data_IF_989526790625
#
_entry.id   IF_989526790625
#
_cell.length_a   1.000
_cell.length_b   1.000
_cell.length_c   1.000
_cell.angle_alpha   90.00
_cell.angle_beta   90.00
_cell.angle_gamma   90.00
#
_symmetry.space_group_name_H-M   'P 1'
#
loop_
_entity.id
_entity.type
_entity.pdbx_description
1 polymer ?
#
# COMPACT_ATOMS: atom_id res chain seq x y z
N UNK A 1 -2.11 -5.20 -42.39
CA UNK A 1 -1.73 -5.96 -41.32
C UNK A 1 -2.49 -7.18 -40.64
N UNK A 2 -2.61 -8.44 -41.16
CA UNK A 2 -4.07 -9.34 -40.51
C UNK A 2 -3.37 -10.09 -38.98
N UNK A 3 -3.86 -9.19 -38.30
CA UNK A 3 -3.91 -9.58 -37.11
C UNK A 3 -4.65 -11.22 -36.82
N UNK A 4 -3.79 -12.10 -36.86
CA UNK A 4 -4.43 -13.62 -36.75
C UNK A 4 -5.40 -13.38 -35.10
N UNK A 5 -6.36 -14.64 -35.08
CA UNK A 5 -7.35 -15.02 -34.71
C UNK A 5 -6.94 -14.78 -33.27
N UNK A 6 -5.92 -16.20 -32.89
CA UNK A 6 -4.72 -16.00 -31.74
C UNK A 6 -3.94 -14.88 -31.49
N UNK A 7 -3.59 -14.00 -32.35
CA UNK A 7 -2.98 -12.76 -31.23
C UNK A 7 -4.24 -12.31 -30.80
N UNK A 8 -5.31 -11.91 -31.22
CA UNK A 8 -6.49 -11.11 -31.23
C UNK A 8 -6.76 -12.17 -29.25
N UNK A 9 -6.96 -13.20 -29.61
CA UNK A 9 -7.52 -13.96 -28.13
C UNK A 9 -6.06 -13.61 -27.00
N UNK A 10 -4.83 -13.82 -27.65
CA UNK A 10 -4.04 -13.25 -26.19
C UNK A 10 -4.15 -11.97 -26.03
N UNK A 11 -4.34 -11.13 -27.00
CA UNK A 11 -4.54 -9.54 -26.85
C UNK A 11 -5.55 -8.99 -25.70
N UNK A 12 -7.02 -10.09 -26.17
CA UNK A 12 -8.26 -9.69 -25.22
C UNK A 12 -8.00 -11.05 -23.78
N UNK A 13 -7.34 -11.89 -23.63
CA UNK A 13 -6.45 -12.62 -22.67
C UNK A 13 -5.77 -11.83 -21.21
N UNK A 14 -4.94 -10.86 -21.90
CA UNK A 14 -4.25 -9.43 -21.42
C UNK A 14 -5.25 -8.72 -21.23
N UNK A 15 -6.20 -8.41 -22.04
CA UNK A 15 -6.62 -7.34 -21.22
C UNK A 15 -7.78 -7.78 -19.80
N UNK A 16 -8.09 -8.76 -20.35
CA UNK A 16 -9.16 -9.60 -19.18
C UNK A 16 -8.39 -10.33 -17.46
N UNK A 17 -6.80 -10.19 -18.28
CA UNK A 17 -6.04 -10.29 -16.79
C UNK A 17 -5.68 -9.41 -16.22
N UNK A 18 -5.94 -8.23 -16.62
CA UNK A 18 -5.39 -7.17 -15.78
C UNK A 18 -7.05 -6.09 -14.93
N UNK A 19 -7.79 -6.87 -15.53
CA UNK A 19 -9.54 -6.18 -15.13
C UNK A 19 -9.73 -6.60 -13.32
N UNK A 20 -8.68 -7.08 -12.41
CA UNK A 20 -9.21 -7.17 -11.22
C UNK A 20 -8.54 -6.12 -10.02
N UNK A 21 -7.79 -5.23 -10.07
CA UNK A 21 -7.42 -3.95 -9.08
C UNK A 21 -6.99 -2.85 -10.06
N UNK A 22 -7.03 -3.22 -11.58
CA UNK A 22 -6.78 -1.36 -12.17
C UNK A 22 -7.88 -0.93 -12.93
N UNK A 23 -9.27 -1.34 -12.37
CA UNK A 23 -9.94 -0.90 -12.81
C UNK A 23 -10.71 0.44 -11.91
N UNK A 24 -9.86 0.43 -10.71
CA UNK A 24 -9.66 1.74 -9.94
C UNK A 24 -9.07 2.60 -10.12
N UNK A 25 -8.61 2.90 -11.39
CA UNK A 25 -7.55 3.48 -12.06
C UNK A 25 -8.70 4.35 -12.92
N UNK A 26 -8.78 5.71 -12.39
CA UNK A 26 -9.57 6.54 -13.15
C UNK A 26 -8.78 7.20 -14.70
N UNK A 27 -9.39 7.21 -15.36
CA UNK A 27 -8.99 7.80 -17.04
C UNK A 27 -8.34 9.14 -16.81
N UNK A 28 -8.53 10.32 -15.79
CA UNK A 28 -8.09 10.82 -15.91
C UNK A 28 -6.32 10.96 -14.82
N UNK A 29 -6.09 10.38 -14.26
CA UNK A 29 -4.70 10.31 -13.53
C UNK A 29 -3.84 10.10 -14.49
N UNK A 30 -2.78 10.57 -14.16
CA UNK A 30 -1.14 10.79 -14.76
C UNK A 30 -0.61 9.67 -14.57
N UNK A 31 -0.43 8.52 -13.58
CA UNK A 31 -0.01 7.42 -13.67
C UNK A 31 -0.42 6.31 -12.61
N UNK A 32 -0.48 5.01 -12.62
CA UNK A 32 -0.16 3.82 -11.64
C UNK A 32 0.87 3.21 -11.43
N UNK A 33 0.93 2.66 -10.31
CA UNK A 33 1.55 1.76 -10.15
C UNK A 33 1.48 0.74 -9.20
N UNK A 34 1.57 -0.65 -9.71
CA UNK A 34 0.72 -1.89 -9.00
C UNK A 34 2.30 -2.37 -8.46
N UNK A 35 1.97 -2.62 -7.43
CA UNK A 35 2.57 -4.17 -6.75
C UNK A 35 1.93 -5.05 -6.67
N UNK A 36 2.88 -6.02 -6.53
CA UNK A 36 2.33 -7.54 -6.32
C UNK A 36 2.74 -8.25 -5.36
N UNK A 37 2.29 -8.59 -4.95
CA UNK A 37 2.81 -9.81 -3.79
C UNK A 37 4.09 -9.21 -3.07
N UNK A 38 4.03 -7.99 -2.71
CA UNK A 38 5.12 -7.13 -2.23
C UNK A 38 5.55 -7.35 -0.88
N UNK A 39 5.32 -8.13 0.22
CA UNK A 39 5.81 -8.78 1.20
C UNK A 39 6.06 -10.07 0.92
N UNK A 40 6.36 -10.97 0.11
CA UNK A 40 6.44 -12.08 -0.31
C UNK A 40 7.76 -11.61 -0.72
N UNK A 41 8.07 -11.10 -1.30
CA UNK A 41 9.47 -10.57 -1.69
C UNK A 41 10.32 -9.61 -1.16
N UNK A 42 10.45 -9.85 0.05
CA UNK A 42 10.86 -9.21 1.04
C UNK A 42 11.87 -9.89 1.52
N UNK A 43 11.92 -11.14 1.25
CA UNK A 43 12.63 -11.99 1.62
C UNK A 43 14.05 -11.90 0.60
N UNK A 44 13.53 -12.00 -0.28
CA UNK A 44 14.56 -12.10 -1.88
C UNK A 44 15.67 -11.23 -1.46
N UNK A 45 14.99 -9.58 -1.19
CA UNK A 45 15.50 -8.62 -0.97
C UNK A 45 17.08 -8.92 0.49
N UNK A 46 16.90 -9.63 1.10
CA UNK A 46 17.58 -9.81 2.35
C UNK A 46 18.74 -10.13 1.80
N UNK A 47 18.62 -10.98 0.38
CA UNK A 47 19.47 -11.60 -0.01
C UNK A 47 20.35 -10.47 -0.68
N UNK A 48 19.93 -9.83 -1.25
CA UNK A 48 21.33 -8.15 -1.32
C UNK A 48 21.83 -7.65 -0.21
N UNK A 49 23.25 -7.75 -0.26
CA UNK A 49 23.87 -6.79 1.11
C UNK A 49 23.44 -5.83 1.73
N UNK A 50 23.07 -4.90 0.40
CA UNK A 50 22.78 -3.70 1.08
C UNK A 50 21.61 -3.31 1.87
N UNK A 51 20.25 -4.16 1.32
CA UNK A 51 19.44 -4.63 1.61
C UNK A 51 18.97 -5.21 2.98
N UNK A 52 20.01 -6.20 3.16
CA UNK A 52 20.41 -7.20 3.98
C UNK A 52 20.98 -6.17 5.43
N UNK A 53 21.43 -4.99 5.41
CA UNK A 53 22.16 -4.06 6.23
C UNK A 53 21.44 -3.17 6.33
N UNK A 54 20.42 -2.59 5.72
CA UNK A 54 19.16 -1.78 5.87
C UNK A 54 18.09 -2.47 6.57
N UNK A 55 17.76 -3.64 6.43
CA UNK A 55 16.62 -4.34 7.33
C UNK A 55 17.41 -5.05 8.41
N UNK A 56 18.48 -5.65 8.35
CA UNK A 56 18.84 -6.22 9.78
C UNK A 56 18.95 -5.30 10.73
N UNK A 57 18.74 -5.37 11.78
CA UNK A 57 18.87 -4.77 13.73
C UNK A 57 20.09 -4.54 13.35
N UNK A 58 20.94 -4.98 12.75
CA UNK A 58 22.85 -5.02 13.52
C UNK A 58 23.44 -4.04 12.25
N UNK A 59 22.53 -3.53 11.41
CA UNK A 59 22.75 -2.35 10.67
C UNK A 59 21.49 -1.58 10.58
N UNK A 60 20.84 -1.07 9.95
CA UNK A 60 19.81 0.28 10.17
C UNK A 60 18.82 -0.56 10.85
N UNK A 61 18.34 -1.42 10.91
CA UNK A 61 17.22 -1.36 11.69
C UNK A 61 16.15 -1.21 11.17
N UNK A 62 15.83 -1.36 10.05
CA UNK A 62 14.33 -0.78 9.27
C UNK A 62 13.28 -1.54 9.56
N UNK A 63 13.63 -3.24 9.76
CA UNK A 63 12.57 -4.05 9.96
C UNK A 63 11.92 -4.44 11.10
N UNK A 64 13.21 -4.15 12.15
CA UNK A 64 12.90 -3.97 13.50
C UNK A 64 12.13 -2.20 14.07
N UNK A 65 12.23 -1.62 13.31
CA UNK A 65 11.31 -0.37 13.38
C UNK A 65 10.44 -0.58 12.81
N UNK A 66 10.01 -0.67 11.77
CA UNK A 66 8.50 -0.82 11.22
C UNK A 66 7.35 -1.69 12.40
N UNK A 67 8.32 -3.37 12.38
CA UNK A 67 7.68 -4.39 13.37
C UNK A 67 7.40 -3.65 14.28
N UNK A 68 8.26 -2.75 15.38
CA UNK A 68 7.77 -2.10 16.39
C UNK A 68 6.59 -1.23 16.34
N UNK A 69 6.46 -0.41 15.20
CA UNK A 69 5.33 0.60 15.46
C UNK A 69 3.85 -0.41 14.64
N UNK A 70 4.37 -1.36 13.96
CA UNK A 70 3.03 -2.24 13.82
C UNK A 70 2.55 -3.11 15.14
N UNK A 71 3.54 -3.12 15.82
CA UNK A 71 2.89 -4.33 17.03
C UNK A 71 2.13 -2.81 18.33
N UNK A 72 2.75 -1.80 18.04
CA UNK A 72 2.29 -0.77 18.88
C UNK A 72 1.06 -0.16 18.64
N UNK A 73 0.57 -0.43 17.39
CA UNK A 73 -0.55 -0.03 16.71
C UNK A 73 -1.06 -1.31 16.65
N UNK A 74 -1.19 -2.67 17.19
CA UNK A 74 -1.69 -3.97 17.18
C UNK A 74 -2.28 -3.62 18.53
N UNK A 75 -1.36 -3.26 19.49
CA UNK A 75 -1.79 -3.37 21.19
C UNK A 75 -2.78 -1.54 21.07
N UNK A 76 -2.76 -0.39 20.25
CA UNK A 76 -3.32 0.12 20.54
C UNK A 76 -5.39 -0.05 19.96
N UNK A 77 -4.98 -0.67 18.95
CA UNK A 77 -6.31 -1.09 18.20
C UNK A 77 -7.10 -2.36 18.66
N UNK A 78 -6.44 -3.06 18.78
CA UNK A 78 -6.92 -4.61 19.72
C UNK A 78 -6.72 -5.59 18.35
N UNK A 79 -6.41 -5.04 17.04
CA UNK A 79 -6.46 -5.65 15.19
C UNK A 79 -5.21 -5.91 15.49
N UNK A 80 -5.31 -7.52 15.01
CA UNK A 80 -4.03 -7.65 14.72
C UNK A 80 -3.31 -7.49 13.29
N UNK A 81 -1.77 -7.15 13.70
CA UNK A 81 -0.74 -6.81 12.73
C UNK A 81 -0.93 -7.42 11.41
N UNK A 82 -1.23 -9.00 11.62
CA UNK A 82 -1.50 -9.43 10.57
C UNK A 82 -2.40 -9.41 9.62
N UNK A 83 -3.58 -8.93 9.33
CA UNK A 83 -4.26 -8.16 8.63
C UNK A 83 -3.51 -7.25 7.87
N UNK A 84 -3.29 -6.08 8.07
CA UNK A 84 -2.01 -5.02 7.64
C UNK A 84 -1.25 -6.02 6.29
N UNK A 85 -0.33 -6.95 7.07
CA UNK A 85 1.05 -7.23 6.34
C UNK A 85 0.23 -8.60 5.26
N UNK A 86 -0.85 -9.45 5.78
CA UNK A 86 -1.83 -9.97 4.85
C UNK A 86 -2.03 -9.21 3.61
N UNK A 87 -2.63 -7.75 3.81
CA UNK A 87 -3.25 -6.70 2.25
C UNK A 87 -1.52 -6.53 1.78
N UNK A 88 -0.77 -6.18 2.28
CA UNK A 88 0.49 -5.98 1.80
C UNK A 88 1.52 -7.06 0.62
N UNK A 89 1.27 -8.62 1.27
CA UNK A 89 1.20 -10.22 0.38
C UNK A 89 0.11 -9.69 -0.99
N UNK A 90 -1.08 -9.03 -0.85
CA UNK A 90 -1.68 -9.69 -2.48
C UNK A 90 -1.58 -7.98 -3.00
N UNK A 91 -2.32 -7.49 -3.96
CA UNK A 91 -2.37 -6.64 -4.74
C UNK A 91 -2.42 -4.92 -4.09
N UNK A 92 -1.83 -4.23 -4.86
CA UNK A 92 -1.64 -2.64 -3.98
C UNK A 92 -1.59 -1.87 -5.33
N UNK A 93 -2.28 -0.99 -5.20
CA UNK A 93 -2.51 -0.15 -6.45
C UNK A 93 -2.40 1.25 -5.86
N UNK A 94 -1.15 2.10 -6.38
CA UNK A 94 -0.98 3.69 -6.03
C UNK A 94 -1.30 4.30 -7.19
N UNK A 95 -2.27 5.26 -7.21
CA UNK A 95 -2.35 5.87 -8.49
C UNK A 95 -2.66 7.58 -8.38
N UNK A 96 -2.12 8.33 -8.94
CA UNK A 96 -2.08 9.59 -8.88
C UNK A 96 -2.14 10.55 -9.80
N UNK A 97 -2.57 11.72 -9.84
CA UNK A 97 -2.61 13.34 -10.43
C UNK A 97 -1.54 14.32 -10.24
N UNK A 98 -1.46 14.73 -11.35
CA UNK A 98 -0.42 15.85 -11.10
C UNK A 98 0.86 15.70 -10.09
N UNK A 99 1.22 14.75 -9.98
CA UNK A 99 2.46 14.38 -9.33
C UNK A 99 3.49 13.94 -9.99
N UNK A 100 4.72 14.96 -9.68
CA UNK A 100 5.85 14.56 -10.33
C UNK A 100 6.76 13.69 -8.82
N UNK A 101 6.73 12.13 -9.50
CA UNK A 101 7.81 11.56 -8.71
C UNK A 101 9.10 11.67 -8.43
N UNK A 102 9.73 12.23 -7.50
CA UNK A 102 10.87 12.52 -7.20
C UNK A 102 11.31 11.34 -6.29
N UNK A 103 12.41 10.33 -6.82
CA UNK A 103 13.22 9.41 -6.64
C UNK A 103 13.85 9.48 -5.68
N UNK A 104 14.48 11.07 -5.49
CA UNK A 104 15.40 11.38 -4.13
C UNK A 104 14.76 11.41 -2.90
N UNK A 105 13.37 11.65 -2.93
CA UNK A 105 12.40 11.80 -1.86
C UNK A 105 11.81 10.36 -1.41
N UNK A 106 11.83 9.52 -2.31
CA UNK A 106 11.15 8.11 -2.25
C UNK A 106 11.42 7.65 -1.10
N UNK A 107 12.74 7.34 -1.21
CA UNK A 107 13.57 6.59 -0.14
C UNK A 107 14.66 7.10 1.28
N UNK A 108 13.15 6.90 1.96
CA UNK A 108 13.37 7.93 3.58
C UNK A 108 13.74 6.76 4.19
N UNK A 109 14.72 6.72 4.90
CA UNK A 109 14.68 5.30 6.29
C UNK A 109 14.09 5.34 7.47
N UNK A 110 13.37 7.20 7.54
CA UNK A 110 12.19 7.02 8.27
C UNK A 110 10.99 6.64 8.42
N UNK A 111 10.57 5.95 9.26
CA UNK A 111 8.81 5.37 8.72
C UNK A 111 8.18 6.03 9.46
N UNK A 112 7.94 7.38 10.03
CA UNK A 112 7.08 8.45 10.22
C UNK A 112 7.15 9.06 8.98
N UNK A 113 7.82 9.21 7.80
CA UNK A 113 7.86 9.97 6.13
C UNK A 113 6.60 9.33 5.87
N UNK A 114 6.67 7.53 5.65
CA UNK A 114 5.91 6.99 4.93
C UNK A 114 4.32 6.89 5.78
N UNK A 115 4.43 7.19 7.04
CA UNK A 115 3.22 7.44 7.74
C UNK A 115 2.56 8.89 7.12
N UNK A 116 3.46 9.81 7.08
CA UNK A 116 2.89 10.89 6.58
C UNK A 116 2.84 11.22 5.50
N UNK A 117 2.97 10.13 4.22
CA UNK A 117 2.58 9.85 2.52
C UNK A 117 0.64 9.06 2.95
N UNK A 118 0.90 8.11 3.89
CA UNK A 118 -0.33 7.63 4.26
C UNK A 118 -1.77 8.57 4.44
N UNK A 119 -1.13 9.28 5.44
CA UNK A 119 -2.06 10.36 5.89
C UNK A 119 -2.83 11.47 4.80
N UNK A 120 -1.87 11.64 4.08
CA UNK A 120 -1.64 13.01 3.13
C UNK A 120 -2.33 12.60 1.67
N UNK A 121 -2.65 10.95 1.42
CA UNK A 121 -3.12 10.24 0.16
C UNK A 121 -5.25 10.88 0.37
N UNK A 122 -5.05 11.78 -0.96
CA UNK A 122 -6.79 12.17 -0.46
C UNK A 122 -6.58 13.23 -1.50
N UNK A 123 -6.22 13.96 -2.14
CA UNK A 123 -6.61 15.29 -2.70
C UNK A 123 -5.99 14.74 -4.41
N UNK A 124 -5.13 13.94 -4.82
CA UNK A 124 -4.99 14.02 -5.82
C UNK A 124 -4.15 12.31 -6.31
N UNK A 125 -4.65 11.87 -4.86
CA UNK A 125 -3.96 10.39 -4.94
C UNK A 125 -4.83 9.16 -4.12
N UNK A 126 -4.55 7.89 -4.73
CA UNK A 126 -5.15 6.91 -4.04
C UNK A 126 -4.70 5.49 -3.97
N UNK A 127 -4.80 5.13 -2.90
CA UNK A 127 -4.40 3.21 -2.23
C UNK A 127 -5.91 2.88 -2.45
N UNK A 128 -5.42 1.62 -3.13
CA UNK A 128 -6.27 0.10 -3.20
C UNK A 128 -5.62 -0.44 -2.75
N UNK A 129 -6.12 -1.10 -1.53
CA UNK A 129 -5.36 -2.40 -0.76
C UNK A 129 -6.47 -3.77 -1.19
N UNK A 130 -6.16 -4.82 -1.42
CA UNK A 130 -6.80 -5.86 -1.47
C UNK A 130 -6.99 -6.77 -0.02
N UNK A 131 -7.79 -6.88 0.51
CA UNK A 131 -8.13 -7.43 2.01
C UNK A 131 -9.49 -8.11 2.30
N UNK A 132 -9.36 -9.54 2.97
CA UNK A 132 -10.48 -9.95 2.77
C UNK A 132 -11.10 -9.48 4.71
N UNK A 133 -10.55 -8.34 5.02
CA UNK A 133 -11.05 -8.08 6.20
C UNK A 133 -10.92 -6.78 6.67
N UNK A 134 -11.66 -5.76 5.72
CA UNK A 134 -11.95 -4.54 5.14
C UNK A 134 -11.84 -3.51 6.44
N UNK A 135 -12.89 -4.07 7.10
CA UNK A 135 -12.70 -3.43 8.83
C UNK A 135 -12.14 -3.60 9.81
N UNK A 136 -11.36 -4.80 9.63
CA UNK A 136 -9.64 -4.93 10.34
C UNK A 136 -8.88 -4.03 10.01
N UNK A 137 -8.84 -3.86 8.61
CA UNK A 137 -7.37 -3.16 8.12
C UNK A 137 -7.86 -1.45 8.64
N UNK A 138 -9.09 -1.30 7.95
CA UNK A 138 -9.55 0.46 8.20
C UNK A 138 -8.93 0.54 10.04
N UNK A 139 -9.84 -0.12 10.38
CA UNK A 139 -9.21 0.00 11.96
C UNK A 139 -7.60 0.16 12.37
N UNK A 140 -6.74 -0.82 11.73
CA UNK A 140 -5.61 -0.74 12.04
C UNK A 140 -4.65 0.20 11.24
N UNK A 141 -4.95 0.46 9.75
CA UNK A 141 -4.93 2.28 9.03
C UNK A 141 -4.95 3.29 10.12
N UNK A 142 -6.76 2.95 10.66
CA UNK A 142 -6.60 4.30 11.81
C UNK A 142 -5.68 4.42 12.82
N UNK A 143 -5.07 3.31 13.53
CA UNK A 143 -4.33 2.83 14.32
C UNK A 143 -2.92 3.85 13.89
N UNK A 144 -2.85 3.62 13.26
CA UNK A 144 -1.39 3.74 12.10
C UNK A 144 -1.22 5.14 12.04
N UNK A 145 -2.27 5.84 11.38
CA UNK A 145 -2.37 7.14 11.11
C UNK A 145 -2.84 8.11 11.91
N UNK A 146 -3.03 7.46 13.08
CA UNK A 146 -3.76 8.14 14.73
C UNK A 146 -5.16 9.27 14.06
N UNK A 147 -5.82 8.53 13.08
CA UNK A 147 -6.76 8.99 12.97
C UNK A 147 -8.20 8.34 13.42
N UNK A 148 -9.37 9.31 13.56
CA UNK A 148 -10.52 8.41 14.20
C UNK A 148 -11.23 8.20 13.02
N UNK A 149 -11.87 6.89 13.03
CA UNK A 149 -12.85 5.42 12.59
C UNK A 149 -14.46 6.11 12.52
N UNK A 150 -14.62 6.66 11.60
CA UNK A 150 -16.24 7.06 11.75
C UNK A 150 -16.86 6.21 10.71
N UNK A 151 -17.53 4.93 10.65
CA UNK A 151 -18.52 4.29 9.76
C UNK A 151 -19.42 5.23 9.47
N UNK A 152 -19.30 5.00 8.35
CA UNK A 152 -20.74 5.53 7.95
C UNK A 152 -21.26 5.01 6.46
N UNK A 153 -22.71 3.63 6.50
CA UNK A 153 -22.96 2.58 5.77
C UNK A 153 -21.65 1.75 5.63
N UNK A 154 -20.88 1.93 4.24
CA UNK A 154 -20.08 0.71 3.83
C UNK A 154 -19.15 1.45 3.93
N UNK A 155 -18.57 2.76 3.98
CA UNK A 155 -17.05 3.76 4.36
C UNK A 155 -16.95 3.75 5.25
N UNK A 156 -15.34 3.85 5.43
CA UNK A 156 -14.91 3.81 6.51
C UNK A 156 -14.27 5.37 6.24
N UNK A 157 -14.44 6.36 7.05
CA UNK A 157 -13.88 7.92 7.19
C UNK A 157 -12.36 7.91 7.96
N UNK A 158 -11.72 8.19 7.31
CA UNK A 158 -10.21 8.42 8.79
C UNK A 158 -10.76 9.98 8.74
N UNK A 159 -11.07 10.57 10.04
CA UNK A 159 -10.88 11.82 10.58
C UNK A 159 -9.82 12.17 11.63
N UNK A 160 -9.52 13.21 11.10
CA UNK A 160 -8.38 14.06 11.79
C UNK A 160 -8.74 14.16 13.32
N UNK A 161 -8.15 14.30 14.46
CA UNK A 161 -8.42 14.25 16.20
C UNK A 161 -8.28 16.07 16.28
N UNK A 162 -7.88 16.53 15.27
CA UNK A 162 -7.60 18.13 15.84
C UNK A 162 -9.20 18.75 14.99
N UNK A 163 -10.11 18.31 14.66
CA UNK A 163 -11.62 19.41 14.63
C UNK A 163 -11.99 19.61 15.90
N UNK A 164 -11.60 20.40 16.51
CA UNK A 164 -11.84 20.85 17.95
C UNK A 164 -12.98 22.37 17.49
#
# INVERSE_FOLDING_TARGET
MKISLSMLAFLLISCVSLSFITDFVPEDYDFFILFRSFYTHLEDLKNVPLFDFILKKEGLGLEFTVNSVLTDTEEKTGVSKDIFLDSLSKNILLSAKGVTLNFDTMLSLDVNYYLEILKNIGTSSFLVLETDHPLGLSKFIAGLTETKLVEDGEFFIFQDDSIS
#
